data_IF_085457724967
#
_entry.id   IF_085457724967
#
_cell.length_a   1.000
_cell.length_b   1.000
_cell.length_c   1.000
_cell.angle_alpha   90.00
_cell.angle_beta   90.00
_cell.angle_gamma   90.00
#
_symmetry.space_group_name_H-M   'P 1'
#
loop_
_entity.id
_entity.type
_entity.pdbx_description
1 polymer ?
#
# COMPACT_ATOMS: atom_id res chain seq x y z
N UNK A 1 2.35 -24.57 21.15
CA UNK A 1 2.17 -24.04 19.61
C UNK A 1 3.93 -23.33 19.92
N UNK A 2 4.82 -23.66 18.60
CA UNK A 2 5.73 -22.80 18.77
C UNK A 2 5.51 -22.04 17.72
N UNK A 3 6.27 -20.51 18.36
CA UNK A 3 6.41 -19.45 17.26
C UNK A 3 7.55 -18.54 17.17
N UNK A 4 8.02 -18.40 16.16
CA UNK A 4 9.36 -18.03 16.18
C UNK A 4 9.20 -15.88 15.68
N UNK A 5 9.78 -15.22 16.10
CA UNK A 5 9.77 -14.12 16.58
C UNK A 5 10.95 -13.18 15.26
N UNK A 6 10.25 -12.56 14.82
CA UNK A 6 10.38 -11.90 13.45
C UNK A 6 11.66 -10.91 13.85
N UNK A 7 11.80 -10.20 14.54
CA UNK A 7 12.14 -8.85 15.51
C UNK A 7 13.78 -10.13 15.90
N UNK A 8 13.77 -10.83 16.75
CA UNK A 8 14.47 -11.48 17.59
C UNK A 8 15.05 -12.99 17.17
N UNK A 9 14.44 -13.76 16.18
CA UNK A 9 14.83 -14.57 15.66
C UNK A 9 14.66 -15.95 16.83
N UNK A 10 14.30 -15.50 18.08
CA UNK A 10 13.74 -16.59 19.37
C UNK A 10 12.63 -17.46 18.52
N UNK A 11 12.88 -18.65 18.58
CA UNK A 11 11.64 -19.36 19.08
C UNK A 11 10.43 -19.63 20.68
N UNK A 12 9.63 -19.21 20.84
CA UNK A 12 8.70 -19.52 22.10
C UNK A 12 7.76 -20.12 21.75
N UNK A 13 7.51 -20.67 22.96
CA UNK A 13 6.10 -21.35 23.24
C UNK A 13 4.61 -20.38 23.38
N UNK A 14 4.15 -20.85 22.79
CA UNK A 14 2.54 -19.88 22.84
C UNK A 14 2.40 -19.83 24.21
N UNK A 15 2.01 -18.60 24.62
CA UNK A 15 1.00 -18.54 26.36
C UNK A 15 -0.51 -18.83 25.81
N UNK A 16 -0.86 -19.43 27.14
CA UNK A 16 -2.21 -19.78 26.80
C UNK A 16 -2.82 -18.60 26.18
N UNK A 17 -3.08 -17.57 26.83
CA UNK A 17 -3.43 -16.19 25.80
C UNK A 17 -3.35 -16.53 24.39
N UNK A 18 -2.25 -16.30 24.26
CA UNK A 18 -1.90 -15.90 22.20
C UNK A 18 -1.90 -17.37 22.27
N UNK A 19 -2.51 -18.73 22.54
CA UNK A 19 -2.72 -19.97 21.93
C UNK A 19 -4.09 -19.82 21.41
N UNK A 20 -4.94 -19.36 22.57
CA UNK A 20 -6.33 -18.78 22.54
C UNK A 20 -6.88 -17.77 21.04
N UNK A 21 -6.13 -16.89 21.15
CA UNK A 21 -6.02 -15.07 20.14
C UNK A 21 -5.66 -16.35 19.02
N UNK A 22 -4.51 -16.97 18.72
CA UNK A 22 -4.46 -17.70 17.01
C UNK A 22 -5.55 -18.59 17.14
N UNK A 23 -6.37 -19.48 17.36
CA UNK A 23 -6.59 -20.69 17.50
C UNK A 23 -8.29 -19.39 16.59
N UNK A 24 -8.82 -18.43 17.71
CA UNK A 24 -9.83 -17.57 17.58
C UNK A 24 -9.79 -17.14 16.24
N UNK A 25 -8.98 -16.40 15.87
CA UNK A 25 -8.42 -16.12 14.56
C UNK A 25 -7.72 -16.80 13.26
N UNK A 26 -7.85 -18.30 13.54
CA UNK A 26 -7.72 -18.80 12.83
C UNK A 26 -9.05 -19.65 12.12
N UNK A 27 -10.19 -19.56 13.08
CA UNK A 27 -11.77 -20.05 13.07
C UNK A 27 -12.35 -18.42 12.57
N UNK A 28 -12.14 -17.13 12.25
CA UNK A 28 -11.99 -16.11 11.98
C UNK A 28 -11.80 -15.73 10.49
N UNK A 29 -10.58 -17.29 9.91
CA UNK A 29 -10.09 -16.93 8.88
C UNK A 29 -9.26 -15.55 8.54
N UNK A 30 -8.64 -14.78 10.04
CA UNK A 30 -7.79 -13.92 9.71
C UNK A 30 -6.49 -14.55 9.06
N UNK A 31 -5.88 -13.40 8.04
CA UNK A 31 -4.85 -14.08 7.44
C UNK A 31 -3.47 -13.09 8.44
N UNK A 32 -3.90 -12.05 9.36
CA UNK A 32 -3.07 -11.20 9.81
C UNK A 32 -3.37 -11.27 11.44
N UNK A 33 -2.40 -11.35 12.21
CA UNK A 33 -2.34 -11.41 13.71
C UNK A 33 -0.95 -10.02 14.11
N UNK A 34 -0.88 -9.77 15.11
CA UNK A 34 0.14 -9.41 15.80
C UNK A 34 0.04 -9.69 17.33
N UNK A 35 1.12 -10.06 17.53
CA UNK A 35 1.78 -10.63 18.84
C UNK A 35 3.20 -10.59 19.38
N UNK A 36 2.61 -10.24 20.85
CA UNK A 36 4.06 -9.53 21.12
C UNK A 36 5.04 -11.12 21.52
N UNK A 37 6.66 -10.95 21.74
CA UNK A 37 7.52 -11.76 21.97
C UNK A 37 7.96 -11.69 23.16
N UNK A 38 7.41 -12.72 23.90
CA UNK A 38 8.11 -12.46 25.27
C UNK A 38 9.87 -12.48 25.65
N UNK A 39 10.73 -12.90 24.65
CA UNK A 39 11.86 -12.60 24.99
C UNK A 39 12.32 -11.21 24.66
N UNK A 40 12.05 -10.73 23.32
CA UNK A 40 12.34 -9.08 23.18
C UNK A 40 11.27 -7.73 23.48
N UNK A 41 9.83 -8.16 24.01
CA UNK A 41 8.77 -7.46 24.40
C UNK A 41 8.47 -6.67 22.94
N UNK A 42 8.80 -6.87 21.48
CA UNK A 42 8.42 -6.03 20.42
C UNK A 42 7.23 -6.98 19.77
N UNK A 43 6.15 -5.99 19.68
CA UNK A 43 5.53 -6.87 18.66
C UNK A 43 5.52 -7.29 17.18
N UNK A 44 4.92 -8.41 16.54
CA UNK A 44 5.58 -8.91 15.45
C UNK A 44 4.41 -9.17 14.88
N UNK A 45 4.05 -9.26 13.50
CA UNK A 45 2.93 -9.71 12.68
C UNK A 45 3.21 -11.44 12.52
N UNK A 46 2.05 -12.24 12.33
CA UNK A 46 1.93 -13.67 12.45
C UNK A 46 0.90 -14.19 11.09
N UNK A 47 0.91 -14.87 10.37
CA UNK A 47 -0.15 -15.47 9.83
C UNK A 47 -0.77 -16.23 10.49
N UNK A 48 -1.92 -16.48 10.97
CA UNK A 48 -2.50 -17.65 12.42
C UNK A 48 -2.84 -18.79 11.46
N UNK A 49 -3.06 -18.90 9.99
CA UNK A 49 -3.29 -19.96 9.04
C UNK A 49 -2.17 -20.73 8.89
N UNK A 50 -0.94 -20.13 8.33
CA UNK A 50 0.58 -20.46 8.19
C UNK A 50 1.40 -20.85 9.18
N UNK A 51 1.41 -20.08 10.30
CA UNK A 51 2.23 -19.84 11.10
C UNK A 51 3.65 -19.37 10.59
N UNK A 52 3.37 -18.51 9.67
CA UNK A 52 4.41 -17.65 9.11
C UNK A 52 4.61 -16.16 9.39
N UNK A 53 5.88 -15.71 8.96
CA UNK A 53 5.41 -13.99 8.92
C UNK A 53 4.38 -13.32 8.05
N UNK A 54 3.63 -12.50 7.38
CA UNK A 54 2.79 -12.80 6.71
C UNK A 54 3.89 -11.69 5.82
N UNK A 55 3.89 -12.59 4.33
CA UNK A 55 5.05 -12.32 3.38
C UNK A 55 4.55 -10.46 3.12
N UNK A 56 5.80 -9.79 3.58
CA UNK A 56 5.81 -8.36 2.53
C UNK A 56 5.32 -8.73 1.50
N UNK A 57 4.30 -8.91 1.01
CA UNK A 57 3.82 -8.24 -0.36
C UNK A 57 4.03 -6.62 -0.16
N UNK A 58 5.27 -5.91 -0.36
CA UNK A 58 6.11 -4.90 -0.78
C UNK A 58 5.62 -5.50 -2.58
N UNK A 59 4.36 -4.10 -2.54
CA UNK A 59 3.48 -3.76 -3.52
C UNK A 59 5.07 -2.91 -3.79
N UNK A 60 5.80 -3.02 -5.14
CA UNK A 60 6.57 -2.14 -5.55
C UNK A 60 5.85 -1.29 -5.86
N UNK A 61 6.25 0.40 -5.59
CA UNK A 61 5.36 1.51 -5.86
C UNK A 61 5.56 2.05 -7.34
N UNK A 62 6.01 0.92 -7.79
CA UNK A 62 6.42 0.74 -9.50
C UNK A 62 5.17 0.47 -10.30
N UNK A 63 4.08 0.03 -9.76
CA UNK A 63 3.03 -0.20 -10.12
C UNK A 63 1.78 1.10 -10.25
N UNK A 64 1.70 2.06 -9.08
CA UNK A 64 0.79 3.03 -8.96
C UNK A 64 1.17 4.34 -9.29
N UNK A 65 -0.08 4.72 -10.16
CA UNK A 65 -0.44 6.33 -10.78
C UNK A 65 -0.13 7.24 -9.56
N UNK A 66 0.73 8.33 -9.97
CA UNK A 66 0.69 9.44 -9.11
C UNK A 66 -0.63 10.13 -9.01
N UNK A 67 -0.92 10.79 -8.28
CA UNK A 67 -1.84 11.87 -7.55
C UNK A 67 -2.18 12.86 -8.49
N UNK A 68 -3.19 13.08 -9.29
CA UNK A 68 -3.27 14.13 -10.43
C UNK A 68 -3.76 15.66 -9.67
N UNK A 69 -4.12 15.42 -8.62
CA UNK A 69 -4.30 16.48 -7.64
C UNK A 69 -3.15 17.15 -7.65
N UNK A 70 -3.65 18.62 -7.49
CA UNK A 70 -2.50 20.08 -7.42
C UNK A 70 -1.93 19.68 -6.10
N UNK A 71 -0.81 19.89 -5.85
CA UNK A 71 0.03 20.15 -4.81
C UNK A 71 0.57 18.55 -3.93
N UNK A 72 -0.13 17.68 -4.67
CA UNK A 72 -0.08 16.31 -3.74
C UNK A 72 0.37 15.51 -5.03
N UNK A 73 1.45 14.64 -4.28
CA UNK A 73 2.77 13.46 -5.21
C UNK A 73 2.59 12.62 -4.61
N UNK A 74 1.16 12.26 -3.97
CA UNK A 74 0.80 10.85 -3.14
C UNK A 74 0.73 9.58 -4.38
N UNK A 75 0.65 8.07 -4.20
CA UNK A 75 0.09 7.61 -4.97
C UNK A 75 -1.15 7.30 -4.90
N UNK A 76 -1.85 6.55 -6.00
CA UNK A 76 -3.49 6.05 -6.25
C UNK A 76 -3.01 4.49 -6.27
N UNK A 77 -4.26 4.02 -4.81
CA UNK A 77 -4.66 2.88 -5.11
C UNK A 77 -5.90 2.20 -5.53
N UNK A 78 -6.12 1.12 -6.38
CA UNK A 78 -7.66 0.79 -6.45
C UNK A 78 -8.62 0.12 -4.86
N UNK A 79 -9.40 0.11 -4.52
CA UNK A 79 -9.88 0.03 -3.34
C UNK A 79 -11.12 -1.44 -3.54
N UNK A 80 -11.00 -2.14 -3.77
CA UNK A 80 -12.07 -2.74 -3.31
C UNK A 80 -13.47 -3.03 -2.30
N UNK A 81 -13.78 -2.02 -2.14
CA UNK A 81 -14.69 -2.05 -1.07
C UNK A 81 -16.42 -2.52 -1.75
N UNK A 82 -17.18 -1.95 -0.78
CA UNK A 82 -18.91 -2.35 -1.27
C UNK A 82 -18.98 -1.04 -2.60
N UNK A 83 -18.46 -0.05 -2.74
CA UNK A 83 -18.40 0.92 -3.87
C UNK A 83 -16.70 0.82 -4.47
N UNK A 84 -15.99 0.22 -5.25
CA UNK A 84 -15.12 0.39 -5.44
C UNK A 84 -14.69 1.66 -6.52
N UNK A 85 -13.25 1.92 -5.59
CA UNK A 85 -12.77 3.35 -6.46
C UNK A 85 -11.01 3.18 -6.86
N UNK A 86 -10.67 4.44 -7.33
CA UNK A 86 -9.39 4.59 -6.78
C UNK A 86 -9.01 5.76 -6.13
N UNK A 87 -8.18 5.51 -5.28
CA UNK A 87 -8.43 6.90 -4.12
C UNK A 87 -6.64 6.82 -3.42
N UNK A 88 -6.52 8.32 -3.40
CA UNK A 88 -5.28 9.03 -3.27
C UNK A 88 -5.10 8.77 -1.36
N UNK A 89 -4.37 8.12 -0.87
CA UNK A 89 -4.26 8.14 0.72
C UNK A 89 -3.67 9.08 1.19
N UNK A 90 -3.00 10.42 0.40
CA UNK A 90 -2.51 11.32 0.68
C UNK A 90 -3.37 12.58 1.02
N UNK A 91 -4.09 12.56 0.04
CA UNK A 91 -4.50 13.90 0.02
C UNK A 91 -6.37 13.15 0.04
N UNK A 92 -6.99 12.12 -0.04
CA UNK A 92 -8.14 12.01 0.10
C UNK A 92 -8.67 11.95 -0.92
N UNK A 93 -8.50 11.80 -1.99
CA UNK A 93 -9.55 12.21 -3.47
C UNK A 93 -9.50 11.16 -3.99
N UNK A 94 -10.94 10.90 -4.27
CA UNK A 94 -11.00 9.47 -5.32
C UNK A 94 -12.22 9.69 -6.43
N UNK A 95 -11.87 8.53 -7.06
CA UNK A 95 -12.25 8.67 -8.68
C UNK A 95 -13.32 6.78 -8.35
N UNK A 96 -14.60 7.12 -8.65
CA UNK A 96 -15.47 5.86 -8.88
C UNK A 96 -15.28 4.86 -10.76
N UNK A 97 -14.86 5.75 -11.31
CA UNK A 97 -14.16 5.22 -12.35
C UNK A 97 -13.07 5.72 -12.83
N UNK A 98 -12.20 4.64 -13.86
CA UNK A 98 -11.02 4.58 -14.49
C UNK A 98 -11.32 6.45 -15.66
N UNK A 99 -12.32 6.14 -16.36
CA UNK A 99 -12.33 7.70 -17.41
C UNK A 99 -12.22 8.82 -16.22
N UNK A 100 -12.38 8.67 -15.28
CA UNK A 100 -12.86 10.17 -14.25
C UNK A 100 -11.77 10.06 -13.69
N UNK A 101 -10.68 9.11 -13.62
CA UNK A 101 -9.18 9.21 -13.14
C UNK A 101 -8.32 9.83 -14.58
N UNK A 102 -8.57 9.13 -15.61
CA UNK A 102 -8.01 9.88 -16.50
C UNK A 102 -7.78 11.09 -17.23
N UNK A 103 -9.39 11.30 -17.11
CA UNK A 103 -9.75 13.08 -17.00
C UNK A 103 -8.71 13.79 -16.52
N UNK A 104 -8.87 13.54 -14.88
CA UNK A 104 -8.37 13.88 -14.18
C UNK A 104 -6.61 14.50 -14.20
N UNK A 105 -6.38 13.57 -14.63
CA UNK A 105 -4.61 13.03 -15.25
C UNK A 105 -4.55 13.95 -16.51
N UNK A 106 -5.01 14.18 -17.35
CA UNK A 106 -5.13 14.79 -18.28
C UNK A 106 -5.10 16.19 -18.15
N UNK A 107 -6.11 16.64 -17.35
CA UNK A 107 -6.33 18.18 -16.58
C UNK A 107 -4.83 18.77 -15.85
N UNK A 108 -4.60 17.47 -15.38
CA UNK A 108 -3.87 17.97 -14.25
C UNK A 108 -1.79 18.24 -15.55
N UNK A 109 -2.22 17.26 -16.81
CA UNK A 109 -0.84 17.46 -17.47
C UNK A 109 -0.96 18.99 -17.80
N UNK A 110 -2.22 18.98 -18.38
CA UNK A 110 -2.90 20.78 -19.27
C UNK A 110 -2.04 21.86 -18.08
N UNK A 111 -2.81 21.90 -16.99
CA UNK A 111 -2.47 22.90 -15.73
C UNK A 111 -0.72 22.60 -16.29
N UNK A 112 -0.14 21.43 -15.44
CA UNK A 112 1.36 21.68 -15.06
C UNK A 112 2.24 20.38 -15.99
N UNK A 113 2.45 20.68 -17.53
CA UNK A 113 2.68 19.64 -18.15
C UNK A 113 4.24 18.94 -17.79
N UNK A 114 4.74 19.44 -16.81
CA UNK A 114 5.91 18.74 -16.22
C UNK A 114 5.30 17.34 -15.48
N UNK A 115 4.29 17.48 -15.40
CA UNK A 115 3.13 15.92 -14.75
C UNK A 115 3.20 14.79 -15.56
N UNK A 116 3.34 15.06 -16.70
CA UNK A 116 3.42 13.82 -17.90
C UNK A 116 4.62 13.23 -17.76
N UNK A 117 5.72 13.60 -16.89
CA UNK A 117 6.85 12.89 -16.79
C UNK A 117 7.06 11.29 -16.06
N UNK A 118 5.49 11.77 -14.56
CA UNK A 118 5.21 10.21 -14.18
C UNK A 118 4.52 9.09 -14.59
N UNK A 119 3.90 9.91 -16.07
CA UNK A 119 3.11 8.52 -16.40
C UNK A 119 3.57 8.12 -18.22
N UNK A 120 2.94 7.10 -18.28
CA UNK A 120 3.36 6.42 -19.44
C UNK A 120 1.83 6.62 -20.21
N UNK A 121 1.50 7.46 -21.54
CA UNK A 121 0.02 6.77 -22.26
C UNK A 121 0.33 6.00 -23.37
N UNK A 122 -0.68 4.87 -23.47
CA UNK A 122 -0.62 3.85 -24.12
C UNK A 122 -2.47 3.83 -24.39
N UNK A 123 -2.70 4.35 -25.59
CA UNK A 123 -3.96 4.60 -26.42
C UNK A 123 -4.96 5.40 -25.47
N UNK A 124 -6.11 5.02 -25.33
CA UNK A 124 -6.78 5.73 -23.90
C UNK A 124 -6.42 5.52 -22.15
N UNK A 125 -5.21 4.63 -21.90
CA UNK A 125 -4.98 4.14 -21.27
C UNK A 125 -3.54 4.81 -20.24
N UNK A 126 -3.79 5.40 -18.94
CA UNK A 126 -2.33 5.95 -18.44
C UNK A 126 -2.14 4.57 -17.62
N UNK A 127 -0.57 4.64 -17.44
CA UNK A 127 0.49 3.84 -16.85
C UNK A 127 1.23 4.56 -16.23
N UNK A 128 2.02 4.36 -14.88
CA UNK A 128 3.24 4.96 -14.17
C UNK A 128 3.91 4.98 -15.12
N UNK A 129 5.10 5.94 -15.05
CA UNK A 129 6.19 6.04 -15.29
C UNK A 129 7.09 4.79 -14.50
N UNK A 130 8.43 4.38 -15.39
CA UNK A 130 9.37 3.80 -14.60
C UNK A 130 9.77 4.43 -13.21
N UNK A 131 9.65 3.82 -12.07
CA UNK A 131 10.29 4.70 -11.30
C UNK A 131 11.62 5.67 -11.47
N UNK A 132 12.80 4.94 -12.03
CA UNK A 132 13.99 5.50 -12.76
C UNK A 132 13.88 6.55 -13.45
N UNK A 133 12.37 6.77 -14.48
CA UNK A 133 12.27 7.85 -15.48
C UNK A 133 11.24 9.11 -14.12
N UNK A 134 11.29 8.62 -13.29
CA UNK A 134 10.91 9.74 -12.37
C UNK A 134 11.76 10.99 -11.87
N UNK A 135 11.61 12.44 -12.44
CA UNK A 135 12.35 13.32 -12.14
C UNK A 135 12.55 13.56 -10.59
N UNK A 136 14.13 13.48 -10.11
CA UNK A 136 14.63 13.57 -8.63
C UNK A 136 13.89 14.78 -7.74
N UNK A 137 13.31 15.59 -8.46
CA UNK A 137 13.19 16.82 -7.71
C UNK A 137 10.82 16.51 -7.93
N UNK A 138 10.86 15.85 -8.38
CA UNK A 138 9.09 16.02 -8.76
C UNK A 138 8.45 16.04 -7.30
N UNK A 139 8.55 15.41 -6.00
CA UNK A 139 7.75 16.03 -5.04
C UNK A 139 7.74 17.48 -4.75
N UNK A 140 9.08 17.89 -4.87
CA UNK A 140 9.45 19.53 -4.37
C UNK A 140 9.09 20.33 -5.50
N UNK A 141 9.08 19.58 -7.09
CA UNK A 141 8.41 20.31 -7.74
C UNK A 141 6.89 20.78 -7.44
N UNK A 142 6.03 19.55 -7.61
CA UNK A 142 4.61 19.21 -7.01
C UNK A 142 4.43 20.35 -5.88
N UNK A 143 4.76 19.73 -5.02
CA UNK A 143 4.39 20.63 -3.53
C UNK A 143 4.56 22.15 -4.07
N UNK A 144 4.62 22.97 -4.69
CA UNK A 144 4.60 23.98 -5.33
C UNK A 144 3.89 24.79 -5.72
N UNK A 145 2.72 23.94 -6.67
CA UNK A 145 1.48 24.35 -7.52
C UNK A 145 0.38 24.73 -6.41
#
# INVERSE_FOLDING_TARGET
>A
MNITCDHCKQTFTASGEQASFILDSQKKGMRFIMLECPSCYSGFSLNPQTMDPPLPQKIVDEDHLRCPVSSCYGLISYVEDEKPFWGCGECGTVWFTQPDLFEAIEKSIEKYPYRAKVYTKKGNTFFPAPLENEPDNYEETVAKE
#
